data_IF_744313315260
#
_entry.id   IF_744313315260
#
_cell.length_a   1.000
_cell.length_b   1.000
_cell.length_c   1.000
_cell.angle_alpha   90.00
_cell.angle_beta   90.00
_cell.angle_gamma   90.00
#
_symmetry.space_group_name_H-M   'P 1'
#
loop_
_entity.id
_entity.type
_entity.pdbx_description
1 polymer ?
#
# COMPACT_ATOMS: atom_id res chain seq x y z
N UNK A 1 -4.11 31.66 -1.85
CA UNK A 1 -4.21 31.44 -0.14
C UNK A 1 -4.02 30.12 -0.02
N UNK A 2 -3.24 29.57 0.77
CA UNK A 2 -2.66 28.19 1.59
C UNK A 2 -3.90 27.44 2.07
N UNK A 3 -4.44 27.93 2.73
CA UNK A 3 -5.50 27.01 3.61
C UNK A 3 -6.92 27.15 2.71
N UNK A 4 -7.05 25.93 2.64
CA UNK A 4 -8.55 25.12 1.25
C UNK A 4 -9.81 24.93 2.44
N UNK A 5 -9.84 24.21 3.57
CA UNK A 5 -10.85 24.24 4.48
C UNK A 5 -10.88 25.25 5.13
N UNK A 6 -11.88 25.37 5.66
CA UNK A 6 -11.96 26.57 6.85
C UNK A 6 -13.18 26.39 7.44
N UNK A 7 -13.61 26.43 9.01
CA UNK A 7 -14.55 26.25 9.36
C UNK A 7 -15.85 27.11 9.31
N UNK A 8 -16.74 26.77 9.00
CA UNK A 8 -17.93 27.65 8.74
C UNK A 8 -19.22 27.04 8.40
N UNK A 9 -20.26 28.31 8.36
CA UNK A 9 -21.51 27.54 8.57
C UNK A 9 -21.86 26.53 7.22
N UNK A 10 -22.31 25.87 7.59
CA UNK A 10 -22.84 24.22 6.49
C UNK A 10 -21.90 23.44 6.00
N UNK A 11 -20.38 23.79 6.46
CA UNK A 11 -19.40 22.63 6.39
C UNK A 11 -19.50 21.70 7.01
N UNK A 12 -19.14 20.61 6.29
CA UNK A 12 -19.74 18.80 6.88
C UNK A 12 -17.74 18.60 7.30
N UNK A 13 -18.15 18.06 8.41
CA UNK A 13 -16.99 17.21 9.30
C UNK A 13 -17.25 16.22 9.56
N UNK A 14 -15.60 15.35 8.95
CA UNK A 14 -15.69 13.49 9.83
C UNK A 14 -15.61 13.92 11.21
N UNK A 15 -15.97 13.21 12.48
CA UNK A 15 -15.95 12.88 13.82
C UNK A 15 -14.98 11.77 14.05
N UNK A 16 -13.80 11.78 14.42
CA UNK A 16 -12.74 10.75 14.19
C UNK A 16 -12.71 10.31 15.75
N UNK A 17 -13.04 10.82 16.38
CA UNK A 17 -12.61 10.31 18.36
C UNK A 17 -14.21 10.75 18.70
N UNK A 18 -14.30 10.00 20.06
CA UNK A 18 -15.45 10.39 20.83
C UNK A 18 -16.97 10.05 20.36
N UNK A 19 -18.12 9.92 21.26
CA UNK A 19 -19.39 8.91 20.94
C UNK A 19 -19.40 8.45 19.29
N UNK A 20 -19.67 10.13 18.74
CA UNK A 20 -20.02 9.72 17.64
C UNK A 20 -19.25 9.16 16.14
N UNK A 21 -17.81 8.57 16.79
CA UNK A 21 -16.90 8.46 15.76
C UNK A 21 -17.22 7.85 14.52
N UNK A 22 -16.81 8.15 13.63
CA UNK A 22 -16.76 7.45 12.42
C UNK A 22 -18.48 8.03 11.76
N UNK A 23 -19.47 9.29 12.84
CA UNK A 23 -20.09 9.90 11.75
C UNK A 23 -19.53 11.11 10.63
N UNK A 24 -20.90 11.41 9.99
CA UNK A 24 -20.33 13.10 9.24
C UNK A 24 -21.66 13.76 10.52
N UNK A 25 -21.23 15.24 10.32
CA UNK A 25 -21.94 15.98 10.81
C UNK A 25 -21.68 17.48 9.79
N UNK A 26 -23.10 18.31 9.99
CA UNK A 26 -22.24 19.47 9.77
C UNK A 26 -22.02 20.94 10.67
N UNK A 27 -21.26 21.46 10.33
CA UNK A 27 -21.72 22.66 11.33
C UNK A 27 -22.92 23.51 11.38
N UNK A 28 -23.03 23.89 11.85
CA UNK A 28 -24.49 24.68 12.09
C UNK A 28 -23.39 26.31 12.29
N UNK A 29 -23.12 26.22 13.58
CA UNK A 29 -22.99 27.81 14.28
C UNK A 29 -21.38 27.60 14.99
N UNK A 30 -20.46 28.20 14.73
CA UNK A 30 -19.50 28.55 15.60
C UNK A 30 -19.86 29.15 17.05
N UNK A 31 -19.59 28.16 18.60
CA UNK A 31 -20.20 28.60 19.64
C UNK A 31 -19.01 29.56 19.83
N UNK A 32 -17.42 29.25 20.05
CA UNK A 32 -16.18 29.76 20.70
C UNK A 32 -14.98 28.96 20.11
N UNK A 33 -14.07 29.35 20.07
CA UNK A 33 -12.55 29.08 19.16
C UNK A 33 -12.58 27.47 19.18
N UNK A 34 -12.85 26.87 20.27
CA UNK A 34 -12.50 25.66 20.17
C UNK A 34 -13.35 24.40 19.99
N UNK A 35 -15.16 25.14 19.93
CA UNK A 35 -16.54 24.37 19.35
C UNK A 35 -17.29 25.03 18.56
N UNK A 36 -18.05 23.97 18.01
CA UNK A 36 -19.15 24.25 16.98
C UNK A 36 -20.55 23.82 17.65
N UNK A 37 -21.49 24.16 17.31
CA UNK A 37 -22.73 23.77 17.61
C UNK A 37 -22.91 22.55 16.08
N UNK A 38 -22.73 21.47 16.17
CA UNK A 38 -23.12 20.67 14.97
C UNK A 38 -24.49 20.07 15.12
N UNK A 39 -25.42 19.35 13.68
CA UNK A 39 -25.89 18.65 13.91
C UNK A 39 -25.81 17.47 12.42
N UNK A 40 -26.35 16.53 12.95
CA UNK A 40 -25.95 14.70 12.28
C UNK A 40 -27.46 14.65 11.47
N UNK A 41 -28.55 14.74 11.35
CA UNK A 41 -29.82 14.19 11.21
C UNK A 41 -30.03 13.00 10.51
N UNK A 42 -29.30 13.12 9.71
CA UNK A 42 -29.07 11.66 8.61
C UNK A 42 -28.04 10.49 9.23
N UNK A 43 -27.16 11.32 10.12
CA UNK A 43 -26.18 10.26 10.89
C UNK A 43 -26.18 9.82 12.04
N UNK A 44 -27.78 9.83 12.76
CA UNK A 44 -27.78 9.82 13.87
C UNK A 44 -27.50 10.67 14.77
N UNK A 45 -26.96 11.86 14.40
CA UNK A 45 -25.78 12.53 15.21
C UNK A 45 -26.77 13.72 16.12
N UNK A 46 -27.38 13.76 17.26
CA UNK A 46 -28.04 15.06 17.51
C UNK A 46 -27.79 16.03 17.61
N UNK A 47 -28.36 17.24 17.55
CA UNK A 47 -28.07 18.76 17.75
C UNK A 47 -26.98 18.52 19.30
N UNK A 48 -25.41 19.04 19.10
CA UNK A 48 -24.97 19.07 20.03
C UNK A 48 -23.62 20.16 20.26
N UNK A 49 -23.39 20.51 20.98
CA UNK A 49 -22.16 20.98 20.89
C UNK A 49 -20.92 20.21 20.79
N UNK A 50 -19.51 20.63 20.15
CA UNK A 50 -18.79 19.64 19.97
C UNK A 50 -17.33 20.34 19.82
N UNK A 51 -16.18 19.70 20.16
CA UNK A 51 -14.91 20.79 19.84
C UNK A 51 -14.62 20.34 18.74
N UNK A 52 -13.93 21.33 18.20
CA UNK A 52 -12.86 21.23 16.78
C UNK A 52 -12.13 20.08 16.91
N UNK A 53 -11.32 19.40 17.71
CA UNK A 53 -10.20 18.57 17.95
C UNK A 53 -10.68 17.75 17.45
N UNK A 54 -12.07 17.42 18.01
CA UNK A 54 -12.49 15.73 17.15
C UNK A 54 -13.16 15.75 15.84
N UNK A 55 -13.06 16.43 15.42
CA UNK A 55 -13.58 16.41 14.13
C UNK A 55 -12.85 16.81 12.91
N UNK A 56 -12.83 16.44 11.67
CA UNK A 56 -11.90 16.45 10.43
C UNK A 56 -12.68 17.22 9.44
N UNK A 57 -12.43 18.61 8.99
CA UNK A 57 -13.14 19.27 7.87
C UNK A 57 -13.13 18.55 6.41
N UNK A 58 -14.26 18.38 5.99
CA UNK A 58 -14.62 17.65 4.74
C UNK A 58 -14.25 18.51 3.98
N UNK A 59 -14.50 18.45 2.33
CA UNK A 59 -14.49 19.48 1.29
C UNK A 59 -16.13 19.56 0.81
N UNK A 60 -16.99 19.10 1.63
CA UNK A 60 -18.18 19.43 1.33
C UNK A 60 -18.90 20.64 2.17
N UNK A 61 -19.43 21.55 1.51
CA UNK A 61 -20.31 22.80 1.94
C UNK A 61 -21.92 22.65 1.67
N UNK A 62 -22.65 22.20 2.79
CA UNK A 62 -24.05 23.22 2.53
C UNK A 62 -24.57 24.51 2.92
N UNK A 63 -25.16 24.78 1.79
CA UNK A 63 -25.86 26.20 1.82
C UNK A 63 -26.87 26.16 2.86
N UNK A 64 -27.10 26.91 4.06
CA UNK A 64 -28.04 27.17 4.76
C UNK A 64 -27.58 28.09 5.23
N UNK A 65 -29.06 28.96 6.24
CA UNK A 65 -28.12 30.07 7.00
C UNK A 65 -27.81 29.53 8.31
N UNK A 66 -26.77 30.41 9.21
CA UNK A 66 -26.74 30.40 10.49
C UNK A 66 -27.80 29.88 11.51
N UNK A 67 -27.72 29.16 12.26
CA UNK A 67 -28.31 28.70 13.34
C UNK A 67 -29.59 27.93 12.57
N UNK A 68 -29.95 27.69 11.69
CA UNK A 68 -31.06 26.82 10.91
C UNK A 68 -31.64 25.55 12.01
N UNK A 69 -33.07 25.59 12.02
CA UNK A 69 -33.37 23.86 12.45
C UNK A 69 -32.74 23.14 11.73
N UNK A 70 -33.25 22.13 12.86
CA UNK A 70 -32.41 20.64 12.34
C UNK A 70 -33.07 19.87 10.77
N UNK A 71 -34.50 20.38 10.48
CA UNK A 71 -35.55 20.24 9.38
C UNK A 71 -35.00 20.64 8.04
N UNK A 72 -34.21 22.07 8.25
CA UNK A 72 -33.65 22.25 7.16
C UNK A 72 -31.89 22.19 6.56
N UNK A 73 -31.58 21.35 8.03
CA UNK A 73 -29.90 21.03 7.80
C UNK A 73 -30.51 19.29 7.07
N UNK A 74 -31.31 19.03 7.84
CA UNK A 74 -31.71 17.73 6.94
C UNK A 74 -32.50 17.87 5.60
N UNK A 75 -32.99 18.72 4.86
CA UNK A 75 -33.64 18.72 3.36
C UNK A 75 -32.01 19.09 2.87
N UNK A 76 -31.72 20.19 3.46
CA UNK A 76 -29.99 20.60 2.72
C UNK A 76 -28.89 19.03 2.49
N UNK A 77 -29.57 18.29 3.33
CA UNK A 77 -27.99 17.15 3.34
C UNK A 77 -28.51 15.94 2.41
N UNK A 78 -29.85 16.18 2.37
CA UNK A 78 -30.54 15.05 1.23
C UNK A 78 -30.34 15.69 0.06
N UNK A 79 -30.76 16.93 -0.26
CA UNK A 79 -30.61 18.09 -1.64
C UNK A 79 -29.03 17.40 -2.24
N UNK A 80 -28.56 17.36 -1.36
CA UNK A 80 -27.15 17.67 -1.76
C UNK A 80 -26.18 16.34 -1.78
N UNK A 81 -27.02 15.06 -1.26
CA UNK A 81 -26.72 13.73 -1.64
C UNK A 81 -25.33 13.43 -0.74
N UNK A 82 -24.90 14.10 0.49
CA UNK A 82 -23.79 14.08 1.11
C UNK A 82 -23.64 12.94 1.04
N UNK A 83 -24.12 11.81 1.93
CA UNK A 83 -24.22 10.45 2.45
C UNK A 83 -23.59 9.92 0.63
N UNK A 84 -24.14 9.68 -0.73
CA UNK A 84 -23.53 9.36 -1.61
C UNK A 84 -22.21 9.62 -2.20
N UNK A 85 -22.28 11.32 -1.86
CA UNK A 85 -20.98 11.60 -2.48
C UNK A 85 -19.90 10.77 -1.14
N UNK A 86 -19.84 11.05 0.04
CA UNK A 86 -18.97 10.91 0.73
C UNK A 86 -18.74 9.24 0.62
N UNK A 87 -19.49 7.87 0.56
CA UNK A 87 -19.19 7.00 0.16
C UNK A 87 -18.24 6.87 -1.02
N UNK A 88 -18.59 7.68 -2.22
CA UNK A 88 -17.76 7.66 -3.20
C UNK A 88 -16.60 8.01 -3.35
N UNK A 89 -16.12 8.67 -2.29
CA UNK A 89 -14.60 9.48 -2.08
C UNK A 89 -13.64 8.78 -1.55
N UNK A 90 -12.40 8.33 -2.01
CA UNK A 90 -11.32 7.63 -1.55
C UNK A 90 -11.13 7.62 -0.20
N UNK A 91 -11.41 8.64 0.62
CA UNK A 91 -11.59 8.71 1.90
C UNK A 91 -12.53 7.40 2.62
N UNK A 92 -13.62 7.56 2.40
CA UNK A 92 -14.58 7.12 2.85
C UNK A 92 -14.19 5.23 2.26
N UNK A 93 -13.99 5.28 0.99
CA UNK A 93 -13.12 4.16 0.50
C UNK A 93 -12.16 3.35 1.27
N UNK A 94 -11.36 4.08 2.29
CA UNK A 94 -9.89 3.73 2.85
C UNK A 94 -10.40 3.41 4.20
N UNK A 95 -11.59 4.33 4.70
CA UNK A 95 -11.85 3.74 6.00
C UNK A 95 -12.93 2.54 6.38
N UNK A 96 -13.86 1.77 4.98
CA UNK A 96 -14.26 0.90 4.52
C UNK A 96 -13.08 -0.41 4.61
N UNK A 97 -11.79 -0.13 3.58
CA UNK A 97 -11.37 -0.83 3.33
C UNK A 97 -10.77 -1.59 4.92
N UNK A 98 -10.45 -0.29 5.82
CA UNK A 98 -9.65 -0.70 7.35
C UNK A 98 -10.66 -1.51 7.95
N UNK A 99 -12.05 -1.43 7.59
CA UNK A 99 -13.15 -1.92 8.35
C UNK A 99 -13.35 -3.56 8.25
N UNK A 100 -13.33 -3.49 6.73
CA UNK A 100 -13.16 -5.16 6.04
C UNK A 100 -11.96 -5.92 6.47
N UNK A 101 -10.72 -5.13 6.56
CA UNK A 101 -9.40 -5.46 6.92
C UNK A 101 -9.10 -6.17 8.26
N UNK A 102 -10.14 -5.21 9.38
CA UNK A 102 -10.32 -5.85 10.75
C UNK A 102 -10.99 -7.06 10.78
N UNK A 103 -12.17 -7.11 10.01
CA UNK A 103 -13.08 -8.04 10.14
C UNK A 103 -13.00 -9.35 9.57
N UNK A 104 -11.54 -9.52 8.71
CA UNK A 104 -11.26 -10.54 7.85
C UNK A 104 -11.01 -11.94 8.80
N UNK A 105 -11.99 -12.84 8.46
CA UNK A 105 -11.39 -14.14 8.97
C UNK A 105 -9.89 -14.97 8.75
N UNK A 106 -9.69 -16.25 8.88
CA UNK A 106 -8.56 -16.81 8.80
C UNK A 106 -8.55 -16.93 7.32
N UNK A 107 -9.57 -18.02 7.10
CA UNK A 107 -9.78 -18.34 5.57
C UNK A 107 -9.82 -17.32 4.54
N UNK A 108 -10.05 -16.47 4.83
CA UNK A 108 -9.66 -15.24 3.66
C UNK A 108 -8.49 -14.21 3.84
N UNK A 109 -7.42 -14.37 4.88
CA UNK A 109 -6.21 -14.60 5.42
C UNK A 109 -5.62 -15.42 4.09
N UNK A 110 -5.73 -16.22 4.29
CA UNK A 110 -4.86 -17.09 3.20
C UNK A 110 -5.66 -17.13 2.00
N UNK A 111 -6.63 -16.74 1.73
CA UNK A 111 -7.51 -16.64 -0.25
C UNK A 111 -6.68 -15.19 -0.18
N UNK A 112 -6.32 -14.09 0.65
CA UNK A 112 -5.52 -13.08 0.28
C UNK A 112 -3.89 -13.56 0.26
N UNK A 113 -3.75 -14.37 1.15
CA UNK A 113 -2.46 -14.51 0.51
C UNK A 113 -1.84 -15.05 -0.31
N UNK A 114 -2.80 -16.15 -1.17
CA UNK A 114 -2.29 -16.63 -2.24
C UNK A 114 -3.05 -15.26 -3.59
N UNK A 115 -3.58 -15.10 -3.69
CA UNK A 115 -3.64 -14.08 -4.21
C UNK A 115 -2.72 -13.00 -4.52
N UNK A 116 -2.16 -12.54 -3.46
CA UNK A 116 -1.26 -11.83 -3.54
C UNK A 116 0.29 -11.98 -4.37
N UNK A 117 0.59 -13.21 -3.84
CA UNK A 117 1.85 -14.00 -4.09
C UNK A 117 1.44 -14.25 -5.41
N UNK A 118 0.77 -14.36 -6.45
CA UNK A 118 0.55 -14.40 -7.58
C UNK A 118 0.94 -12.85 -8.14
N UNK A 119 0.43 -12.40 -8.08
CA UNK A 119 0.01 -10.67 -8.50
C UNK A 119 1.38 -9.99 -8.15
N UNK A 120 2.07 -10.63 -6.91
CA UNK A 120 3.76 -10.01 -7.09
C UNK A 120 4.70 -10.57 -8.13
N UNK A 121 4.34 -11.75 -8.02
CA UNK A 121 5.11 -12.30 -8.91
C UNK A 121 5.30 -11.83 -10.57
N UNK A 122 4.22 -11.85 -10.81
CA UNK A 122 3.61 -11.27 -12.27
C UNK A 122 4.75 -9.56 -12.29
N UNK A 123 3.70 -8.90 -11.11
CA UNK A 123 4.71 -7.39 -11.23
C UNK A 123 6.07 -7.62 -10.65
N UNK A 124 6.34 -8.67 -10.64
CA UNK A 124 8.29 -8.48 -10.15
C UNK A 124 8.82 -8.96 -11.93
N UNK A 125 8.05 -9.70 -12.77
CA UNK A 125 8.51 -10.11 -13.63
C UNK A 125 8.37 -9.01 -14.77
N UNK A 126 7.05 -8.56 -14.51
CA UNK A 126 7.11 -6.95 -15.65
C UNK A 126 7.94 -5.87 -15.35
N UNK A 127 8.44 -5.41 -14.15
CA UNK A 127 9.25 -4.41 -13.44
C UNK A 127 10.49 -4.75 -14.36
N UNK A 128 10.60 -6.22 -13.62
CA UNK A 128 12.38 -6.91 -14.47
C UNK A 128 12.60 -6.33 -15.74
N UNK A 129 11.37 -6.55 -16.33
CA UNK A 129 11.73 -6.24 -18.37
C UNK A 129 11.88 -4.86 -18.54
N UNK A 130 11.13 -3.94 -17.51
CA UNK A 130 10.77 -3.22 -18.05
C UNK A 130 12.39 -1.89 -17.45
N UNK A 131 13.00 -2.42 -16.36
CA UNK A 131 14.01 -2.71 -15.72
C UNK A 131 15.16 -2.49 -16.59
N UNK A 132 15.04 -3.58 -17.59
CA UNK A 132 15.84 -4.19 -18.45
C UNK A 132 16.16 -3.39 -19.49
N UNK A 133 14.65 -2.93 -20.23
CA UNK A 133 14.85 -2.12 -21.49
C UNK A 133 15.23 -0.22 -21.15
N UNK A 134 14.68 0.12 -19.75
CA UNK A 134 15.31 1.05 -19.31
C UNK A 134 16.85 1.48 -19.41
N UNK A 135 17.28 0.21 -18.80
CA UNK A 135 18.78 0.03 -18.64
C UNK A 135 19.25 -0.09 -20.54
N UNK A 136 18.87 -0.68 -21.16
CA UNK A 136 19.03 -0.66 -22.41
C UNK A 136 19.28 0.62 -23.57
N UNK A 137 18.21 1.54 -23.05
CA UNK A 137 17.87 2.85 -23.06
C UNK A 137 19.22 3.98 -23.05
N UNK A 138 19.44 4.07 -21.52
CA UNK A 138 20.37 4.47 -21.01
C UNK A 138 21.93 4.30 -21.24
N UNK A 139 22.28 2.93 -21.76
CA UNK A 139 23.57 2.21 -21.62
C UNK A 139 23.61 1.71 -23.28
N UNK A 140 23.63 2.60 -24.65
CA UNK A 140 24.06 1.94 -25.91
C UNK A 140 24.80 1.06 -25.78
N UNK A 141 25.83 1.11 -25.15
CA UNK A 141 26.99 -0.39 -24.86
C UNK A 141 26.94 -1.18 -24.36
N UNK A 142 25.47 -1.36 -23.80
CA UNK A 142 25.51 -2.68 -23.03
C UNK A 142 24.17 -3.31 -23.64
N UNK A 143 23.33 -2.31 -24.78
CA UNK A 143 22.75 -2.90 -25.61
C UNK A 143 23.17 -3.80 -26.80
N UNK A 144 24.27 -3.42 -27.13
CA UNK A 144 25.10 -4.66 -28.15
C UNK A 144 25.18 -5.60 -27.36
N UNK A 145 25.73 -5.61 -26.21
CA UNK A 145 26.43 -7.22 -25.31
C UNK A 145 25.21 -8.16 -25.30
N UNK A 146 24.01 -7.21 -24.95
CA UNK A 146 22.77 -8.23 -24.42
C UNK A 146 21.98 -8.64 -26.20
N UNK A 147 22.58 -7.75 -26.73
CA UNK A 147 21.73 -8.17 -28.31
C UNK A 147 22.74 -9.92 -29.06
N UNK A 148 23.84 -9.65 -28.86
CA UNK A 148 24.72 -10.68 -28.84
C UNK A 148 24.62 -12.17 -27.92
N UNK A 149 24.25 -11.73 -26.60
CA UNK A 149 24.08 -13.32 -25.70
C UNK A 149 22.48 -13.46 -26.21
N UNK A 150 21.41 -13.21 -26.84
CA UNK A 150 20.00 -13.27 -26.72
C UNK A 150 20.57 -14.00 -27.90
N UNK A 151 21.13 -13.48 -28.94
CA UNK A 151 21.60 -14.26 -30.59
C UNK A 151 21.85 -15.85 -30.61
N UNK A 152 23.16 -15.82 -28.92
CA UNK A 152 24.17 -16.76 -29.18
C UNK A 152 23.24 -18.01 -28.22
N UNK A 153 22.12 -17.62 -27.40
CA UNK A 153 20.75 -18.50 -26.55
C UNK A 153 20.43 -18.88 -27.32
N UNK A 154 19.61 -18.22 -28.49
CA UNK A 154 18.81 -18.36 -29.29
C UNK A 154 19.63 -20.03 -30.38
N UNK A 155 20.78 -20.03 -30.49
CA UNK A 155 21.45 -20.77 -31.49
C UNK A 155 21.58 -22.35 -30.62
N UNK A 156 21.82 -22.28 -29.37
CA UNK A 156 21.96 -22.99 -28.44
C UNK A 156 20.85 -24.00 -28.32
N UNK A 157 19.58 -23.32 -28.41
CA UNK A 157 18.06 -24.28 -28.55
C UNK A 157 17.61 -25.14 -29.35
N UNK A 158 18.67 -24.80 -30.56
CA UNK A 158 18.25 -25.22 -32.15
C UNK A 158 19.28 -26.63 -31.99
N UNK A 159 20.26 -26.78 -31.12
CA UNK A 159 20.89 -28.11 -31.48
C UNK A 159 20.73 -29.00 -30.67
N UNK A 160 19.39 -29.58 -30.01
CA UNK A 160 19.27 -30.35 -29.47
C UNK A 160 18.30 -31.50 -30.40
N UNK A 161 18.94 -32.63 -31.00
CA UNK A 161 18.29 -33.83 -31.93
C UNK A 161 17.22 -34.54 -31.10
N UNK A 162 15.72 -34.43 -31.76
CA UNK A 162 14.51 -35.15 -31.57
C UNK A 162 15.17 -36.40 -31.41
N UNK A 163 14.80 -37.16 -30.33
CA UNK A 163 14.57 -39.02 -30.68
C UNK A 163 13.28 -39.13 -30.64
N UNK A 164 12.62 -40.24 -31.38
CA UNK A 164 11.29 -40.55 -31.77
C UNK A 164 10.54 -40.91 -31.22
N UNK A 165 9.29 -40.81 -30.61
CA UNK A 165 8.15 -41.42 -30.21
C UNK A 165 7.17 -42.40 -31.24
N UNK A 166 7.09 -43.58 -30.92
CA UNK A 166 6.26 -44.39 -31.30
C UNK A 166 5.24 -44.94 -30.27
N UNK A 167 4.04 -45.47 -31.31
CA UNK A 167 2.94 -45.16 -30.69
C UNK A 167 2.57 -46.25 -29.53
N UNK A 168 0.77 -46.68 -29.14
CA UNK A 168 0.60 -46.81 -28.15
C UNK A 168 0.17 -48.41 -27.40
N UNK A 169 0.15 -48.93 -26.46
CA UNK A 169 -0.08 -50.03 -25.78
C UNK A 169 -0.10 -50.42 -25.07
N UNK A 170 -0.99 -51.25 -24.22
CA UNK A 170 -1.45 -51.26 -22.80
C UNK A 170 -0.51 -52.21 -22.14
N UNK A 171 0.07 -52.24 -21.06
CA UNK A 171 -0.47 -53.53 -19.77
C UNK A 171 0.19 -53.16 -18.54
N UNK A 172 -0.32 -53.71 -17.68
CA UNK A 172 0.11 -54.13 -15.90
C UNK A 172 1.17 -53.28 -15.02
N UNK A 173 0.37 -53.53 -14.10
CA UNK A 173 0.41 -53.23 -12.69
C UNK A 173 1.01 -54.03 -12.24
N UNK A 174 2.45 -53.35 -11.62
CA UNK A 174 3.20 -53.77 -10.18
C UNK A 174 3.82 -53.21 -9.34
N UNK A 175 3.09 -52.43 -8.35
CA UNK A 175 3.35 -51.96 -7.23
C UNK A 175 4.96 -52.73 -6.72
N UNK A 176 5.63 -51.36 -6.03
CA UNK A 176 6.95 -52.00 -5.57
C UNK A 176 6.93 -50.80 -3.99
N UNK A 177 7.09 -50.84 -2.92
CA UNK A 177 6.67 -50.89 -1.72
C UNK A 177 7.51 -49.24 -1.26
N UNK A 178 6.64 -48.10 -1.61
CA UNK A 178 7.43 -47.01 -0.60
C UNK A 178 7.97 -47.06 0.90
N UNK A 179 8.27 -48.07 1.20
CA UNK A 179 8.83 -47.95 2.91
C UNK A 179 10.05 -47.97 3.16
N UNK A 180 10.98 -47.85 2.20
CA UNK A 180 12.62 -47.89 2.45
C UNK A 180 13.00 -46.28 2.16
N UNK A 181 11.97 -45.54 2.25
CA UNK A 181 12.58 -43.80 1.78
C UNK A 181 12.28 -43.42 3.00
N UNK A 182 11.49 -43.38 4.54
CA UNK A 182 11.02 -42.58 5.49
C UNK A 182 12.10 -43.07 6.39
N UNK A 183 12.88 -44.02 6.38
CA UNK A 183 13.49 -44.47 7.73
C UNK A 183 14.83 -43.94 7.52
N UNK A 184 15.44 -43.55 6.02
CA UNK A 184 16.88 -42.75 6.35
C UNK A 184 16.91 -41.18 6.03
N UNK A 185 15.90 -40.45 6.79
CA UNK A 185 15.67 -39.57 7.12
C UNK A 185 15.54 -39.09 8.68
N UNK A 186 15.34 -40.17 9.30
CA UNK A 186 15.44 -39.66 10.91
C UNK A 186 16.55 -40.17 11.32
N UNK A 187 18.13 -39.84 10.62
CA UNK A 187 19.43 -39.80 11.65
C UNK A 187 20.20 -39.03 10.56
N UNK A 188 19.09 -37.17 10.83
CA UNK A 188 20.91 -36.67 10.69
C UNK A 188 21.13 -35.82 12.20
N UNK A 189 21.98 -36.08 12.84
CA UNK A 189 22.23 -35.14 13.92
C UNK A 189 22.05 -33.59 14.01
N UNK A 190 21.55 -32.58 14.41
CA UNK A 190 21.53 -31.35 14.36
C UNK A 190 22.65 -30.75 14.44
N UNK A 191 23.81 -30.16 13.34
CA UNK A 191 24.66 -29.01 13.66
C UNK A 191 24.22 -28.57 14.47
N UNK A 192 24.53 -27.98 15.49
CA UNK A 192 24.31 -26.53 15.90
C UNK A 192 25.07 -25.46 15.21
N UNK A 193 24.06 -25.05 14.30
CA UNK A 193 24.85 -23.79 13.61
C UNK A 193 24.90 -22.97 14.66
N UNK A 194 26.14 -22.84 14.79
CA UNK A 194 26.77 -21.60 16.01
C UNK A 194 26.40 -20.33 15.25
N UNK A 195 25.43 -19.54 15.90
CA UNK A 195 25.09 -18.23 15.13
C UNK A 195 26.29 -17.18 14.95
N UNK A 196 27.02 -17.36 14.03
CA UNK A 196 28.31 -16.51 14.00
C UNK A 196 27.63 -14.94 14.01
N UNK A 197 27.81 -14.29 14.90
CA UNK A 197 26.99 -12.77 15.01
C UNK A 197 27.41 -11.68 13.76
N UNK A 198 27.00 -12.03 13.17
CA UNK A 198 27.83 -10.32 11.94
C UNK A 198 28.07 -9.26 12.83
N UNK A 199 29.11 -9.22 12.83
CA UNK A 199 29.09 -7.44 13.17
C UNK A 199 28.36 -6.54 12.33
N UNK A 200 27.18 -5.72 13.75
CA UNK A 200 26.67 -4.59 12.80
C UNK A 200 27.76 -3.48 12.93
N UNK A 201 26.68 -2.96 11.41
CA UNK A 201 28.47 -1.77 10.71
C UNK A 201 27.60 -0.72 11.51
N UNK A 202 29.07 -0.54 12.11
CA UNK A 202 29.55 0.52 12.98
C UNK A 202 28.92 2.03 12.11
N UNK A 203 27.49 2.44 12.68
CA UNK A 203 26.88 3.66 11.80
C UNK A 203 27.40 4.63 12.27
N UNK A 204 28.41 4.71 13.49
CA UNK A 204 29.44 5.54 14.09
C UNK A 204 30.27 5.89 12.80
N UNK A 205 30.66 5.00 11.85
CA UNK A 205 32.29 4.57 10.90
C UNK A 205 30.99 5.64 9.65
N UNK A 206 29.97 5.02 9.48
CA UNK A 206 29.31 5.50 8.46
C UNK A 206 28.94 7.16 8.00
N UNK A 207 28.63 7.49 9.24
CA UNK A 207 28.51 8.63 9.51
C UNK A 207 29.83 9.87 9.75
N UNK A 208 30.72 9.30 10.36
CA UNK A 208 32.05 9.90 10.11
C UNK A 208 32.53 9.94 8.52
N UNK A 209 32.10 8.65 8.07
CA UNK A 209 32.55 8.88 6.31
C UNK A 209 31.60 9.88 5.44
N UNK A 210 30.32 10.27 5.94
CA UNK A 210 29.64 10.60 5.03
C UNK A 210 30.11 12.42 5.38
N UNK A 211 30.15 12.57 6.90
CA UNK A 211 31.18 14.18 7.69
C UNK A 211 31.84 14.31 6.84
N UNK A 212 32.94 13.70 6.67
CA UNK A 212 34.36 13.64 5.63
C UNK A 212 33.69 14.38 4.42
N UNK A 213 33.22 13.31 3.76
CA UNK A 213 32.76 13.82 2.48
C UNK A 213 32.02 15.09 2.21
N UNK A 214 30.61 15.27 2.74
CA UNK A 214 30.73 16.41 3.01
C UNK A 214 31.41 17.87 3.09
N UNK A 215 32.38 17.39 4.15
CA UNK A 215 33.41 18.74 4.36
C UNK A 215 34.48 18.76 2.91
N UNK A 216 34.63 17.85 2.53
CA UNK A 216 35.31 17.55 1.54
C UNK A 216 34.78 18.24 0.19
N UNK A 217 33.65 18.14 0.03
CA UNK A 217 32.44 18.90 -0.79
C UNK A 217 32.58 20.32 -0.84
N UNK A 218 32.53 20.93 0.65
CA UNK A 218 32.30 22.36 0.60
C UNK A 218 33.77 22.76 0.60
N UNK A 219 34.87 22.35 0.79
CA UNK A 219 36.35 22.60 0.67
C UNK A 219 36.31 22.68 -1.00
N UNK A 220 35.71 22.10 -1.81
CA UNK A 220 35.56 22.01 -3.07
C UNK A 220 35.02 23.28 -3.81
N UNK A 221 34.06 23.15 -3.31
CA UNK A 221 33.10 24.49 -4.10
C UNK A 221 34.09 25.93 -3.47
N UNK A 222 34.27 25.86 -2.37
CA UNK A 222 35.55 27.15 -1.98
C UNK A 222 36.22 27.73 -2.41
N UNK A 223 37.06 26.40 -3.34
CA UNK A 223 38.24 26.87 -4.15
C UNK A 223 37.84 26.84 -5.36
N UNK A 224 36.69 26.82 -5.95
CA UNK A 224 36.10 27.23 -7.35
C UNK A 224 35.05 28.58 -6.80
N UNK A 225 35.27 29.30 -6.15
CA UNK A 225 34.92 30.79 -6.00
C UNK A 225 35.69 31.72 -5.51
N UNK A 226 37.41 31.38 -5.14
CA UNK A 226 38.20 32.45 -5.42
C UNK A 226 38.81 32.12 -6.65
#
# INVERSE_FOLDING_TARGET
MVFRRFVEVGRVAYISFGPHAGKLVAIVDVIDQNRALVDGPCTRVRRQAMPFKCMQLTDFILKFPHSARQKYVRKAWEKADINTKWAATRWAKKIDARERKAKMTDFDRFKVMKAKKMRNRIIKTEVKKLQRAALLKASPKKAAVAKAAIAAAAAAKAKVPAKKATGPGQKAAARRPLHRRLQARRQRPLLKVRRVRRPRPRRHLLQRQLARKHEEATQRIKVLFD
#
